data_IF_272100330579
#
_entry.id   IF_272100330579
#
_cell.length_a   1.000
_cell.length_b   1.000
_cell.length_c   1.000
_cell.angle_alpha   90.00
_cell.angle_beta   90.00
_cell.angle_gamma   90.00
#
_symmetry.space_group_name_H-M   'P 1'
#
loop_
_entity.id
_entity.type
_entity.pdbx_description
1 polymer ?
#
# COMPACT_ATOMS: atom_id res chain seq x y z
N UNK A 1 13.41 19.43 -6.22
CA UNK A 1 12.31 19.33 -6.12
C UNK A 1 12.10 20.25 -5.37
N UNK A 2 11.17 20.86 -5.90
CA UNK A 2 11.24 22.61 -5.72
C UNK A 2 9.58 22.78 -6.28
N UNK A 3 8.76 22.29 -7.00
CA UNK A 3 7.66 22.76 -7.11
C UNK A 3 6.14 22.19 -6.71
N UNK A 4 6.39 20.77 -6.17
CA UNK A 4 5.37 20.13 -5.24
C UNK A 4 5.15 20.56 -3.87
N UNK A 5 6.08 20.96 -3.10
CA UNK A 5 6.15 21.74 -1.62
C UNK A 5 5.43 22.91 -1.51
N UNK A 6 6.10 23.91 -2.11
CA UNK A 6 5.16 25.27 -2.02
C UNK A 6 3.67 25.41 -2.87
N UNK A 7 3.20 24.31 -3.18
CA UNK A 7 1.14 24.45 -3.51
C UNK A 7 1.09 24.25 -2.16
N UNK A 8 1.47 23.53 -0.81
CA UNK A 8 0.99 23.05 -0.09
C UNK A 8 0.61 23.85 1.55
N UNK A 9 1.71 25.23 1.44
CA UNK A 9 1.74 26.05 2.52
C UNK A 9 0.71 27.31 2.68
N UNK A 10 -0.69 27.05 1.94
CA UNK A 10 -2.12 27.89 2.10
C UNK A 10 -3.32 27.39 2.48
N UNK A 11 -3.35 26.37 2.91
CA UNK A 11 -4.43 25.73 3.24
C UNK A 11 -4.52 25.26 4.59
N UNK A 12 -4.39 25.36 5.66
CA UNK A 12 -4.57 25.03 6.81
C UNK A 12 -5.97 25.69 7.67
N UNK A 13 -6.73 26.34 6.91
CA UNK A 13 -7.99 26.67 7.30
C UNK A 13 -9.40 26.28 6.44
N UNK A 14 -8.96 25.01 5.22
CA UNK A 14 -10.22 24.57 4.61
C UNK A 14 -9.92 23.08 5.11
N UNK A 15 -8.98 22.55 6.01
CA UNK A 15 -9.04 21.16 6.05
C UNK A 15 -10.10 20.35 7.77
N UNK A 16 -11.36 21.29 7.57
CA UNK A 16 -12.71 20.55 8.48
C UNK A 16 -13.56 21.04 7.53
N UNK A 17 -13.61 20.76 5.97
CA UNK A 17 -14.34 20.09 4.96
C UNK A 17 -13.60 19.16 4.38
N UNK A 18 -14.13 17.46 5.04
CA UNK A 18 -13.88 16.34 3.87
C UNK A 18 -13.92 16.59 2.87
N UNK A 19 -13.24 16.91 1.80
CA UNK A 19 -13.02 17.01 0.66
C UNK A 19 -12.81 16.20 -0.63
N UNK A 20 -14.20 15.46 -0.58
CA UNK A 20 -14.92 14.32 -1.13
C UNK A 20 -14.60 14.04 -2.48
N UNK A 21 -13.99 15.40 -3.24
CA UNK A 21 -13.42 15.44 -4.50
C UNK A 21 -12.13 14.81 -4.44
N UNK A 22 -11.32 15.02 -3.26
CA UNK A 22 -9.74 14.85 -2.90
C UNK A 22 -9.35 13.38 -2.63
N UNK A 23 -10.45 12.55 -2.00
CA UNK A 23 -10.72 11.30 -1.27
C UNK A 23 -11.19 10.86 -2.62
N UNK A 24 -12.00 10.78 -3.87
CA UNK A 24 -12.08 10.34 -5.03
C UNK A 24 -10.65 10.63 -5.87
N UNK A 25 -10.54 11.08 -5.64
CA UNK A 25 -9.08 11.80 -6.44
C UNK A 25 -8.04 10.81 -6.17
N UNK A 26 -7.89 10.93 -4.66
CA UNK A 26 -6.89 9.84 -4.44
C UNK A 26 -7.22 7.76 -4.13
N UNK A 27 -8.63 7.69 -4.39
CA UNK A 27 -8.91 6.35 -4.64
C UNK A 27 -8.54 6.06 -5.84
N UNK A 28 -9.20 7.14 -7.07
CA UNK A 28 -9.04 6.84 -8.33
C UNK A 28 -7.39 6.43 -8.97
N UNK A 29 -6.42 7.14 -7.87
CA UNK A 29 -5.13 7.65 -8.07
C UNK A 29 -4.56 5.83 -7.89
N UNK A 30 -4.90 5.41 -6.42
CA UNK A 30 -4.78 3.74 -6.56
C UNK A 30 -5.22 3.09 -6.70
N UNK A 31 -6.17 2.74 -7.54
CA UNK A 31 -6.72 2.21 -8.15
C UNK A 31 -6.33 1.60 -9.52
N UNK A 32 -5.94 3.09 -10.00
CA UNK A 32 -5.34 3.11 -11.86
C UNK A 32 -3.59 2.55 -11.12
N UNK A 33 -3.07 2.76 -10.54
CA UNK A 33 -1.65 2.50 -10.06
C UNK A 33 -1.83 1.23 -10.08
N UNK A 34 -2.77 1.00 -8.93
CA UNK A 34 -2.28 -0.38 -8.23
C UNK A 34 -2.63 -1.41 -9.42
N UNK A 35 -3.56 -1.09 -10.08
CA UNK A 35 -4.28 -2.06 -11.12
C UNK A 35 -2.97 -2.78 -12.21
N UNK A 36 -2.43 -1.21 -12.66
CA UNK A 36 -1.38 -1.90 -13.43
C UNK A 36 -0.01 -2.61 -13.04
N UNK A 37 -0.07 -2.36 -11.46
CA UNK A 37 0.96 -3.45 -10.89
C UNK A 37 0.38 -4.90 -10.83
N UNK A 38 -0.78 -4.72 -10.13
CA UNK A 38 -1.31 -6.47 -9.94
C UNK A 38 -2.07 -7.31 -11.43
N UNK A 39 -1.86 -6.22 -12.66
CA UNK A 39 -2.31 -7.24 -13.28
C UNK A 39 -1.21 -7.62 -14.50
N UNK A 40 0.21 -7.17 -14.24
CA UNK A 40 1.15 -7.18 -15.04
C UNK A 40 1.43 -9.03 -14.68
N UNK A 41 1.20 -9.46 -15.17
CA UNK A 41 1.46 -10.59 -14.89
C UNK A 41 2.84 -11.12 -15.70
N UNK A 42 4.04 -10.26 -16.14
CA UNK A 42 5.29 -10.31 -16.78
C UNK A 42 5.98 -10.17 -15.35
N UNK A 43 5.44 -9.59 -14.52
CA UNK A 43 5.93 -9.03 -13.29
C UNK A 43 5.48 -9.32 -11.88
N UNK A 44 4.73 -10.65 -12.24
CA UNK A 44 4.15 -11.16 -10.62
C UNK A 44 5.45 -11.27 -9.71
N UNK A 45 6.30 -12.02 -10.18
CA UNK A 45 7.52 -11.75 -9.17
C UNK A 45 8.07 -10.59 -8.41
N UNK A 46 7.92 -9.59 -8.73
CA UNK A 46 8.36 -8.20 -7.91
C UNK A 46 6.83 -7.51 -7.58
N UNK A 47 5.77 -7.93 -7.54
CA UNK A 47 4.56 -7.11 -7.69
C UNK A 47 4.35 -7.13 -6.03
N UNK A 48 4.95 -8.46 -4.90
CA UNK A 48 4.49 -7.80 -3.55
C UNK A 48 5.63 -6.64 -3.40
N UNK A 49 6.76 -6.48 -3.88
CA UNK A 49 7.98 -5.67 -3.43
C UNK A 49 7.19 -4.63 -3.97
N UNK A 50 6.93 -4.12 -5.16
CA UNK A 50 6.15 -2.94 -5.96
C UNK A 50 5.10 -2.41 -5.33
N UNK A 51 4.24 -3.78 -4.25
CA UNK A 51 2.92 -3.24 -3.57
C UNK A 51 3.92 -2.44 -2.21
N UNK A 52 4.59 -2.88 -1.63
CA UNK A 52 5.03 -2.57 -0.30
C UNK A 52 5.68 -1.48 -0.35
N UNK A 53 6.25 -0.71 -1.36
CA UNK A 53 6.56 0.32 -2.25
C UNK A 53 5.63 1.46 -2.25
N UNK A 54 4.33 0.49 -2.42
CA UNK A 54 3.66 1.51 -3.14
C UNK A 54 2.87 2.01 -1.61
N UNK A 55 2.68 1.23 -0.85
CA UNK A 55 2.01 0.82 0.08
C UNK A 55 2.80 2.42 1.04
N UNK A 56 3.77 1.97 1.34
CA UNK A 56 4.97 2.89 1.80
C UNK A 56 4.78 4.39 1.43
N UNK A 57 4.44 4.54 0.33
CA UNK A 57 4.46 5.94 -0.09
C UNK A 57 3.24 6.53 -0.12
N UNK A 58 2.12 5.92 0.06
CA UNK A 58 1.12 5.96 0.31
C UNK A 58 0.95 6.91 2.25
N UNK A 59 1.24 5.84 2.79
CA UNK A 59 1.38 6.34 3.97
C UNK A 59 2.36 7.52 4.69
N UNK A 60 3.49 7.70 4.26
CA UNK A 60 4.22 8.74 3.71
C UNK A 60 3.48 10.49 3.64
N UNK A 61 2.66 9.77 2.10
CA UNK A 61 1.92 10.86 1.71
C UNK A 61 0.86 11.66 2.67
N UNK A 62 0.01 9.83 3.72
CA UNK A 62 -1.04 10.21 4.30
C UNK A 62 -0.22 11.09 5.29
N UNK A 63 0.72 10.82 6.46
CA UNK A 63 1.53 11.47 7.48
C UNK A 63 1.95 12.58 6.99
N UNK A 64 2.65 13.39 5.94
CA UNK A 64 3.17 14.27 5.88
C UNK A 64 1.77 15.07 5.28
N UNK A 65 1.49 14.85 4.48
CA UNK A 65 0.39 15.93 3.89
C UNK A 65 -1.02 16.02 4.45
N UNK A 66 -1.34 15.19 5.28
CA UNK A 66 -2.62 14.48 5.79
C UNK A 66 -2.84 14.57 7.59
N UNK A 67 -1.67 14.45 7.96
CA UNK A 67 -1.44 14.56 9.59
C UNK A 67 -2.51 13.33 10.12
N UNK A 68 -2.58 12.12 9.40
CA UNK A 68 -3.14 11.40 9.08
C UNK A 68 -4.74 10.61 9.81
N UNK A 69 -5.03 11.97 8.86
CA UNK A 69 -6.70 11.83 8.46
C UNK A 69 -7.36 10.37 8.53
N UNK A 70 -8.40 9.85 9.24
CA UNK A 70 -8.78 9.23 9.77
C UNK A 70 -9.72 8.54 8.45
N UNK A 71 -10.44 9.79 7.40
CA UNK A 71 -11.57 9.61 6.37
C UNK A 71 -10.26 9.15 5.06
N UNK A 72 -9.20 9.92 5.28
CA UNK A 72 -8.11 9.91 4.18
C UNK A 72 -7.55 8.31 4.38
N UNK A 73 -7.29 7.80 5.52
CA UNK A 73 -6.26 6.51 5.80
C UNK A 73 -7.75 5.47 5.09
N UNK A 74 -9.00 5.47 5.68
CA UNK A 74 -9.83 4.43 5.14
C UNK A 74 -10.17 4.36 3.95
N UNK A 75 -10.05 5.95 2.89
CA UNK A 75 -10.02 5.64 1.71
C UNK A 75 -8.81 4.97 0.79
N UNK A 76 -7.61 5.06 1.43
CA UNK A 76 -6.50 4.33 1.04
C UNK A 76 -6.80 3.07 1.33
N UNK A 77 -7.27 2.38 2.70
CA UNK A 77 -7.25 1.19 3.06
C UNK A 77 -8.43 0.26 1.76
N UNK A 78 -9.97 1.03 1.51
CA UNK A 78 -10.78 0.44 0.90
C UNK A 78 -10.63 0.09 -0.19
N UNK A 79 -9.22 1.34 -1.14
CA UNK A 79 -8.77 1.43 -2.42
C UNK A 79 -7.68 0.06 -2.54
N UNK A 80 -7.08 -0.14 -1.50
CA UNK A 80 -6.36 -0.70 -1.58
C UNK A 80 -6.88 -2.25 -1.24
N UNK A 81 -8.10 -2.55 -0.68
CA UNK A 81 -8.31 -3.68 -0.19
C UNK A 81 -8.94 -4.26 -1.81
N UNK A 82 -9.51 -2.98 -2.05
CA UNK A 82 -10.29 -3.23 -3.74
C UNK A 82 -9.44 -4.12 -4.88
N UNK A 83 -8.06 -3.16 -5.10
CA UNK A 83 -6.79 -3.77 -5.66
C UNK A 83 -6.34 -5.33 -5.73
N UNK A 84 -6.14 -5.19 -4.64
CA UNK A 84 -5.52 -6.46 -3.89
C UNK A 84 -6.97 -8.10 -4.67
N UNK A 85 -8.06 -7.56 -3.90
CA UNK A 85 -9.03 -8.54 -4.47
C UNK A 85 -9.05 -8.39 -5.65
N UNK A 86 -8.97 -7.87 -6.39
CA UNK A 86 -8.86 -7.60 -8.43
C UNK A 86 -8.56 -8.77 -8.83
N UNK A 87 -7.26 -9.07 -8.65
CA UNK A 87 -6.69 -11.36 -8.73
C UNK A 87 -6.93 -12.10 -7.92
N UNK A 88 -7.92 -12.81 -8.12
CA UNK A 88 -8.47 -14.20 -7.29
C UNK A 88 -7.54 -14.96 -6.73
N UNK A 89 -7.05 -15.13 -5.45
CA UNK A 89 -5.81 -15.68 -5.02
C UNK A 89 -4.52 -15.73 -5.27
N UNK A 90 -4.25 -15.19 -6.68
CA UNK A 90 -3.06 -14.70 -7.26
C UNK A 90 -2.13 -14.04 -5.67
N UNK A 91 -2.42 -12.63 -5.38
CA UNK A 91 -1.65 -12.38 -4.56
C UNK A 91 -1.30 -12.64 -3.43
N UNK A 92 -2.42 -13.67 -2.84
CA UNK A 92 -1.74 -14.62 -1.62
C UNK A 92 -0.84 -15.96 -1.62
N UNK A 93 -1.08 -16.36 -3.07
CA UNK A 93 0.22 -17.10 -3.68
C UNK A 93 1.06 -16.34 -3.68
N UNK A 94 1.67 -15.15 -4.16
CA UNK A 94 2.77 -14.69 -4.18
C UNK A 94 3.16 -13.94 -3.53
N UNK A 95 2.45 -13.52 -1.86
CA UNK A 95 2.72 -13.11 -0.70
C UNK A 95 3.34 -13.70 -0.36
N UNK A 96 3.08 -15.14 -0.09
CA UNK A 96 2.81 -16.48 1.05
C UNK A 96 4.17 -17.18 0.28
N UNK A 97 4.67 -16.98 -1.29
CA UNK A 97 5.85 -17.35 -1.64
C UNK A 97 7.20 -16.27 -1.48
N UNK A 98 6.42 -14.85 -1.46
CA UNK A 98 7.55 -13.82 -1.06
C UNK A 98 7.97 -13.76 0.65
N UNK A 99 7.01 -14.21 1.23
CA UNK A 99 7.44 -15.13 2.77
C UNK A 99 8.56 -15.77 2.73
N UNK A 100 8.32 -17.10 2.26
CA UNK A 100 8.75 -18.31 2.38
C UNK A 100 10.36 -17.63 1.59
N UNK A 101 10.77 -17.31 0.37
CA UNK A 101 11.87 -16.58 -0.25
C UNK A 101 12.86 -16.01 0.98
N UNK A 102 12.12 -14.73 1.92
CA UNK A 102 12.77 -13.73 2.79
C UNK A 102 12.88 -14.88 3.90
N UNK A 103 12.11 -15.67 4.55
CA UNK A 103 12.94 -16.51 5.75
C UNK A 103 13.90 -17.09 5.53
N UNK A 104 14.08 -17.94 4.18
CA UNK A 104 14.89 -18.64 3.38
C UNK A 104 16.65 -17.84 3.39
N UNK A 105 16.30 -16.57 2.59
CA UNK A 105 17.33 -15.42 2.44
C UNK A 105 18.08 -14.80 4.26
N UNK A 106 16.82 -15.01 5.22
CA UNK A 106 17.51 -14.07 6.59
C UNK A 106 18.21 -15.07 6.80
N UNK A 107 18.55 -16.51 6.73
CA UNK A 107 19.44 -16.88 7.06
C UNK A 107 21.19 -16.68 6.61
N UNK A 108 21.58 -16.26 5.60
CA UNK A 108 21.96 -15.19 4.65
C UNK A 108 23.10 -14.51 4.97
N UNK A 109 23.02 -13.68 5.56
CA UNK A 109 23.00 -12.37 6.05
C UNK A 109 22.74 -11.35 6.62
N UNK A 110 21.20 -11.17 6.31
CA UNK A 110 20.58 -10.05 6.44
C UNK A 110 20.29 -10.37 8.47
N UNK A 111 20.15 -9.00 8.97
CA UNK A 111 20.07 -9.01 9.94
C UNK A 111 18.44 -9.13 10.96
N UNK A 112 18.38 -10.03 11.85
CA UNK A 112 17.37 -10.55 12.19
C UNK A 112 16.10 -8.96 12.27
N UNK A 113 16.00 -8.01 12.78
CA UNK A 113 15.53 -6.95 12.70
C UNK A 113 14.83 -6.45 11.05
N UNK A 114 15.61 -6.78 10.41
CA UNK A 114 15.40 -6.06 8.98
C UNK A 114 14.58 -6.90 8.66
N UNK A 115 14.46 -8.40 8.60
CA UNK A 115 13.96 -9.55 8.42
C UNK A 115 12.24 -8.68 9.23
N UNK A 116 12.25 -8.80 10.49
CA UNK A 116 11.27 -8.89 11.28
C UNK A 116 10.26 -7.68 10.55
N UNK A 117 11.20 -6.30 10.29
CA UNK A 117 10.73 -5.58 10.03
C UNK A 117 10.06 -5.53 8.57
N UNK A 118 10.67 -6.61 7.68
CA UNK A 118 10.13 -6.95 6.30
C UNK A 118 8.65 -7.86 6.42
N UNK A 119 8.73 -8.67 7.04
CA UNK A 119 8.06 -9.56 7.67
C UNK A 119 6.54 -8.75 7.96
N UNK A 120 6.60 -7.56 9.14
CA UNK A 120 5.60 -6.92 9.61
C UNK A 120 4.82 -6.34 8.17
N UNK A 121 5.52 -5.67 7.00
CA UNK A 121 4.63 -4.80 6.56
C UNK A 121 4.50 -5.55 5.54
N UNK A 122 4.74 -7.39 5.29
CA UNK A 122 4.03 -8.00 4.34
C UNK A 122 3.09 -8.59 4.71
N UNK A 123 2.84 -8.99 6.24
CA UNK A 123 1.70 -9.68 7.30
C UNK A 123 0.51 -8.12 7.33
N UNK A 124 1.10 -7.10 6.87
CA UNK A 124 -0.24 -5.89 6.52
C UNK A 124 -0.82 -5.99 5.28
N UNK A 125 -0.42 -6.33 4.13
CA UNK A 125 -0.87 -6.57 2.60
C UNK A 125 -1.66 -8.46 2.89
N UNK A 126 -1.01 -9.29 4.06
CA UNK A 126 -2.19 -10.25 4.61
C UNK A 126 -3.66 -9.60 4.76
N UNK A 127 -4.08 -8.72 5.25
CA UNK A 127 -4.83 -8.34 5.84
C UNK A 127 -5.88 -7.10 4.89
N UNK A 128 -5.29 -7.41 3.84
CA UNK A 128 -6.19 -6.84 2.63
C UNK A 128 -6.71 -7.62 1.53
N UNK A 129 -5.88 -8.91 1.91
CA UNK A 129 -6.21 -10.30 0.65
C UNK A 129 -7.70 -10.49 1.75
N UNK A 130 -9.17 -10.00 0.77
CA UNK A 130 -10.65 -10.48 1.96
C UNK A 130 -10.41 -10.84 2.99
N UNK A 131 -9.99 -10.35 3.70
CA UNK A 131 -10.14 -10.65 5.52
C UNK A 131 -10.37 -12.22 5.60
N UNK A 132 -9.55 -12.89 5.37
CA UNK A 132 -8.94 -14.32 6.24
C UNK A 132 -10.25 -15.25 5.34
N UNK A 133 -11.36 -15.04 5.77
CA UNK A 133 -12.14 -16.43 5.89
C UNK A 133 -13.42 -16.26 5.59
N UNK A 134 -14.39 -16.16 4.53
CA UNK A 134 -15.50 -16.36 4.82
C UNK A 134 -15.69 -17.97 4.87
N UNK A 135 -15.31 -18.86 6.03
CA UNK A 135 -15.75 -20.32 6.01
C UNK A 135 -16.50 -20.04 7.87
#
# INVERSE_FOLDING_TARGET
MDTVSRTFRGCTHCFKGQCKSLSQAISSYIRRTGQSIVMDEEKDKDMVSSLLEFKASLDSILEESFSKNEAFCNTIKDSFEHLINLRQNRPAELIAKFLDEKLRDGNKGTSEEELEGTLDKVLVLFRFIQLMLEL
#
